data_IF_168382515917
#
_entry.id   IF_168382515917
#
_cell.length_a   1.000
_cell.length_b   1.000
_cell.length_c   1.000
_cell.angle_alpha   90.00
_cell.angle_beta   90.00
_cell.angle_gamma   90.00
#
_symmetry.space_group_name_H-M   'P 1'
#
loop_
_entity.id
_entity.type
_entity.pdbx_description
1 polymer ?
#
# COMPACT_ATOMS: atom_id res chain seq x y z
N UNK A 1 0.67 -41.28 21.31
CA UNK A 1 -0.58 -39.76 21.88
C UNK A 1 -1.19 -39.73 21.00
N UNK A 2 -2.38 -39.37 21.21
CA UNK A 2 -4.17 -39.33 20.35
C UNK A 2 -3.89 -38.21 20.07
N UNK A 3 -4.08 -38.49 18.84
CA UNK A 3 -4.34 -36.96 17.80
C UNK A 3 -5.36 -36.21 18.06
N UNK A 4 -5.26 -35.04 18.82
CA UNK A 4 -6.32 -34.55 19.12
C UNK A 4 -6.92 -34.24 17.87
N UNK A 5 -8.70 -34.46 17.88
CA UNK A 5 -9.66 -34.50 16.88
C UNK A 5 -9.55 -33.08 16.59
N UNK A 6 -9.13 -32.24 15.46
CA UNK A 6 -9.63 -30.90 15.25
C UNK A 6 -10.89 -30.68 15.11
N UNK A 7 -11.27 -29.97 16.03
CA UNK A 7 -13.02 -29.53 16.27
C UNK A 7 -13.25 -28.89 14.82
N UNK A 8 -14.34 -29.08 14.66
CA UNK A 8 -14.61 -28.67 13.38
C UNK A 8 -15.51 -27.13 13.53
N UNK A 9 -14.82 -26.20 13.42
CA UNK A 9 -15.24 -24.51 13.63
C UNK A 9 -16.46 -24.57 13.38
N UNK A 10 -16.15 -24.59 11.99
CA UNK A 10 -17.44 -23.96 10.98
C UNK A 10 -18.78 -24.91 11.41
N UNK A 11 -18.77 -26.04 12.00
CA UNK A 11 -20.06 -26.69 11.85
C UNK A 11 -20.52 -26.22 13.44
N UNK A 12 -19.21 -26.56 14.64
CA UNK A 12 -19.74 -26.20 15.89
C UNK A 12 -19.86 -24.80 16.31
N UNK A 13 -19.00 -23.78 15.80
CA UNK A 13 -19.48 -22.43 16.03
C UNK A 13 -20.16 -21.42 15.18
N UNK A 14 -19.89 -21.70 13.47
CA UNK A 14 -20.86 -21.24 12.20
C UNK A 14 -21.91 -22.01 12.36
N UNK A 15 -22.27 -23.55 12.39
CA UNK A 15 -23.57 -23.98 12.22
C UNK A 15 -23.57 -24.16 10.93
N UNK A 16 -22.43 -24.54 9.61
CA UNK A 16 -22.81 -24.84 8.63
C UNK A 16 -22.74 -26.21 8.08
N UNK A 17 -23.07 -26.34 7.69
CA UNK A 17 -23.43 -28.10 7.35
C UNK A 17 -21.77 -28.42 6.57
N UNK A 18 -21.82 -29.89 6.91
CA UNK A 18 -20.71 -30.80 6.29
C UNK A 18 -20.92 -30.59 4.74
N UNK A 19 -19.67 -30.13 4.08
CA UNK A 19 -19.70 -29.77 2.48
C UNK A 19 -18.26 -29.75 1.81
N UNK A 20 -17.94 -29.29 0.98
CA UNK A 20 -16.58 -28.56 0.53
C UNK A 20 -15.95 -27.44 1.28
N UNK A 21 -14.64 -28.08 1.84
CA UNK A 21 -14.24 -27.23 2.82
C UNK A 21 -12.68 -26.85 2.31
N UNK A 22 -12.37 -25.32 2.43
CA UNK A 22 -12.94 -24.25 2.95
C UNK A 22 -13.99 -23.86 2.15
N UNK A 23 -15.41 -23.45 3.35
CA UNK A 23 -16.47 -22.87 2.64
C UNK A 23 -15.89 -21.69 1.82
N UNK A 24 -16.76 -21.12 0.69
CA UNK A 24 -16.93 -19.86 -0.24
C UNK A 24 -17.28 -18.78 0.47
N UNK A 25 -16.52 -17.66 0.39
CA UNK A 25 -16.18 -16.22 1.21
C UNK A 25 -18.28 -16.11 1.52
N UNK A 26 -19.12 -16.21 0.16
CA UNK A 26 -20.58 -16.32 0.55
C UNK A 26 -20.97 -17.29 1.71
N UNK A 27 -21.12 -17.99 1.66
CA UNK A 27 -21.27 -19.46 2.35
C UNK A 27 -20.42 -19.33 4.30
N UNK A 28 -19.03 -19.03 4.13
CA UNK A 28 -18.40 -18.44 5.28
C UNK A 28 -19.28 -17.15 6.05
N UNK A 29 -20.01 -16.53 5.15
CA UNK A 29 -20.52 -15.09 5.97
C UNK A 29 -21.98 -15.20 5.83
N UNK A 30 -22.83 -16.16 5.67
CA UNK A 30 -24.10 -16.98 5.46
C UNK A 30 -24.98 -15.80 4.30
N UNK A 31 -24.35 -15.61 3.53
CA UNK A 31 -25.24 -14.86 2.26
C UNK A 31 -25.41 -15.50 1.46
N UNK A 32 -26.71 -14.82 0.60
CA UNK A 32 -26.75 -15.59 -0.91
C UNK A 32 -25.57 -15.20 -1.85
N UNK A 33 -25.45 -16.05 -2.97
CA UNK A 33 -24.40 -15.81 -4.00
C UNK A 33 -24.47 -14.94 -4.83
N UNK A 34 -23.58 -14.28 -5.00
CA UNK A 34 -23.94 -12.69 -5.78
C UNK A 34 -24.20 -11.60 -4.49
N UNK A 35 -24.20 -11.51 -3.55
CA UNK A 35 -25.10 -10.57 -2.99
C UNK A 35 -23.96 -9.56 -3.12
N UNK A 36 -24.91 -8.14 -3.14
CA UNK A 36 -24.58 -6.72 -3.85
C UNK A 36 -24.37 -5.84 -2.93
N UNK A 37 -25.47 -5.97 -1.66
CA UNK A 37 -25.59 -5.24 -0.05
C UNK A 37 -24.39 -5.00 0.79
N UNK A 38 -23.51 -4.34 0.28
CA UNK A 38 -22.39 -3.97 1.26
C UNK A 38 -22.64 -4.12 2.63
N UNK A 39 -24.06 -3.39 3.16
CA UNK A 39 -24.21 -3.19 4.50
C UNK A 39 -24.82 -4.53 5.16
N UNK A 40 -25.28 -5.24 3.87
CA UNK A 40 -25.90 -6.82 4.70
C UNK A 40 -24.92 -7.59 4.81
N UNK A 41 -23.28 -7.90 4.09
CA UNK A 41 -22.42 -8.01 4.02
C UNK A 41 -21.91 -7.99 5.42
N UNK A 42 -21.53 -6.47 5.66
CA UNK A 42 -20.65 -6.29 6.82
C UNK A 42 -21.96 -6.46 8.17
N UNK A 43 -23.19 -6.61 8.04
CA UNK A 43 -23.75 -6.74 9.14
C UNK A 43 -23.69 -8.40 9.04
N UNK A 44 -23.76 -9.17 8.38
CA UNK A 44 -23.75 -10.77 8.54
C UNK A 44 -22.35 -11.12 9.56
N UNK A 45 -20.83 -10.56 8.76
CA UNK A 45 -19.95 -10.43 8.92
C UNK A 45 -19.37 -10.01 11.01
N UNK A 46 -20.21 -9.32 11.16
CA UNK A 46 -20.61 -8.22 12.17
C UNK A 46 -20.97 -9.46 13.65
N UNK A 47 -22.27 -9.93 13.29
CA UNK A 47 -22.85 -10.91 13.88
C UNK A 47 -22.37 -12.51 13.76
N UNK A 48 -21.56 -13.32 13.22
CA UNK A 48 -20.25 -14.24 12.80
C UNK A 48 -19.34 -13.80 14.03
N UNK A 49 -18.87 -12.93 13.58
CA UNK A 49 -17.23 -12.66 13.76
C UNK A 49 -17.37 -12.37 15.45
N UNK A 50 -18.49 -11.80 16.19
CA UNK A 50 -19.16 -11.88 17.36
C UNK A 50 -19.62 -13.02 18.33
N UNK A 51 -20.09 -13.86 17.55
CA UNK A 51 -19.91 -15.67 17.37
C UNK A 51 -18.38 -16.10 17.84
N UNK A 52 -17.88 -16.24 17.01
CA UNK A 52 -16.33 -16.32 17.34
C UNK A 52 -15.60 -15.81 18.10
N UNK A 53 -15.51 -14.55 18.52
CA UNK A 53 -15.17 -14.24 19.81
C UNK A 53 -15.01 -14.32 21.07
N UNK A 54 -16.02 -15.05 21.59
CA UNK A 54 -16.50 -16.05 22.81
C UNK A 54 -15.24 -17.00 22.77
N UNK A 55 -14.60 -17.76 21.92
CA UNK A 55 -13.57 -18.47 21.66
C UNK A 55 -12.30 -17.94 21.49
N UNK A 56 -12.04 -16.83 21.43
CA UNK A 56 -10.90 -16.01 21.47
C UNK A 56 -9.79 -16.09 22.50
N UNK A 57 -10.27 -16.74 23.67
CA UNK A 57 -9.49 -17.09 24.86
C UNK A 57 -9.73 -18.38 25.49
N UNK A 58 -8.52 -18.76 25.88
CA UNK A 58 -8.10 -20.46 26.43
C UNK A 58 -7.64 -21.66 25.74
N UNK A 59 -8.48 -22.81 25.53
CA UNK A 59 -8.41 -23.87 24.75
C UNK A 59 -8.50 -23.87 23.04
N UNK A 60 -9.18 -22.72 22.77
CA UNK A 60 -9.49 -22.42 21.13
C UNK A 60 -8.95 -21.35 20.63
N UNK A 61 -7.95 -21.01 21.33
CA UNK A 61 -7.80 -19.65 20.69
C UNK A 61 -7.32 -18.90 19.48
N UNK A 62 -6.07 -20.56 19.32
CA UNK A 62 -6.00 -20.40 17.89
C UNK A 62 -6.84 -20.28 16.96
N UNK A 63 -7.70 -21.65 17.05
CA UNK A 63 -8.53 -21.72 16.40
C UNK A 63 -9.66 -20.52 16.04
N UNK A 64 -10.07 -19.99 16.98
CA UNK A 64 -10.58 -18.75 16.80
C UNK A 64 -10.07 -17.78 16.55
N UNK A 65 -8.61 -17.39 16.43
CA UNK A 65 -7.91 -16.53 15.83
C UNK A 65 -7.80 -16.98 14.17
N UNK A 66 -7.88 -17.99 13.70
CA UNK A 66 -7.89 -18.20 11.94
C UNK A 66 -9.15 -18.15 11.99
N UNK A 67 -10.29 -18.68 11.99
CA UNK A 67 -11.55 -18.21 11.85
C UNK A 67 -11.80 -16.94 11.62
N UNK A 68 -11.30 -16.08 12.59
CA UNK A 68 -11.24 -14.69 12.67
C UNK A 68 -10.78 -14.18 11.21
N UNK A 69 -9.80 -14.88 11.23
CA UNK A 69 -8.90 -14.19 9.87
C UNK A 69 -9.70 -14.42 8.35
N UNK A 70 -10.69 -15.72 8.55
CA UNK A 70 -10.95 -16.39 7.46
C UNK A 70 -12.54 -15.24 7.25
N UNK A 71 -13.11 -14.79 8.12
CA UNK A 71 -14.12 -14.35 8.50
C UNK A 71 -14.21 -12.46 7.82
N UNK A 72 -12.51 -12.06 8.06
CA UNK A 72 -12.28 -10.65 7.59
C UNK A 72 -11.81 -11.09 6.39
N UNK A 73 -10.95 -11.51 6.12
CA UNK A 73 -10.70 -12.05 4.39
C UNK A 73 -12.13 -11.93 2.93
N UNK A 74 -12.90 -12.80 4.39
CA UNK A 74 -14.38 -12.97 3.44
C UNK A 74 -15.06 -11.79 3.07
N UNK A 75 -15.25 -10.71 4.43
CA UNK A 75 -15.92 -9.61 4.10
C UNK A 75 -14.95 -8.32 3.72
N UNK A 76 -13.47 -8.34 3.62
CA UNK A 76 -12.67 -8.00 2.66
C UNK A 76 -12.68 -7.94 1.23
N UNK A 77 -12.77 -9.19 0.61
CA UNK A 77 -13.19 -9.98 -0.78
C UNK A 77 -14.30 -8.68 -1.49
N UNK A 78 -15.25 -9.41 -0.40
CA UNK A 78 -16.76 -8.71 -1.05
C UNK A 78 -17.17 -7.44 -1.25
N UNK A 79 -16.48 -7.01 -0.17
CA UNK A 79 -16.46 -5.42 -0.13
C UNK A 79 -16.10 -4.48 -1.04
N UNK A 80 -14.96 -5.06 -1.48
CA UNK A 80 -14.20 -4.35 -2.24
C UNK A 80 -14.37 -4.29 -3.58
N UNK A 81 -14.95 -3.42 -4.40
CA UNK A 81 -15.20 -3.24 -5.63
C UNK A 81 -14.60 -4.28 -6.78
N UNK A 82 -13.30 -4.13 -6.82
CA UNK A 82 -12.46 -4.62 -7.79
C UNK A 82 -12.18 -6.08 -7.66
N UNK A 83 -11.81 -6.48 -6.38
CA UNK A 83 -11.69 -7.86 -6.22
C UNK A 83 -13.19 -8.57 -5.84
N UNK A 84 -13.92 -7.95 -5.25
CA UNK A 84 -15.54 -8.34 -5.98
C UNK A 84 -15.63 -8.83 -7.17
N UNK A 85 -15.61 -8.28 -8.23
CA UNK A 85 -15.89 -8.56 -9.85
C UNK A 85 -15.00 -9.76 -9.80
N UNK A 86 -13.57 -9.71 -9.49
CA UNK A 86 -12.49 -11.06 -10.06
C UNK A 86 -13.30 -12.32 -9.19
N UNK A 87 -13.29 -12.00 -7.86
CA UNK A 87 -13.69 -13.61 -7.00
C UNK A 87 -15.28 -13.99 -7.81
N UNK A 88 -15.79 -12.84 -7.72
CA UNK A 88 -17.44 -13.21 -8.44
C UNK A 88 -17.10 -13.98 -9.81
N UNK A 89 -16.56 -13.45 -10.66
CA UNK A 89 -16.24 -14.15 -12.30
C UNK A 89 -15.35 -15.50 -11.82
N UNK A 90 -14.36 -16.26 -10.74
CA UNK A 90 -14.01 -17.03 -10.35
C UNK A 90 -15.62 -17.94 -9.49
N UNK A 91 -16.62 -17.70 -9.39
CA UNK A 91 -17.51 -18.08 -9.09
C UNK A 91 -18.40 -18.60 -9.90
N UNK A 92 -18.06 -17.74 -11.11
CA UNK A 92 -19.38 -18.21 -12.28
C UNK A 92 -20.11 -16.94 -12.80
N UNK A 93 -20.01 -15.94 -11.94
CA UNK A 93 -20.85 -14.83 -12.32
C UNK A 93 -20.64 -13.98 -13.75
N UNK A 94 -21.41 -13.85 -14.78
CA UNK A 94 -21.33 -13.35 -15.95
C UNK A 94 -21.40 -12.01 -15.51
N UNK A 95 -20.46 -11.02 -15.91
CA UNK A 95 -20.56 -9.57 -15.48
C UNK A 95 -20.72 -8.65 -16.51
N UNK A 96 -21.54 -8.06 -17.32
CA UNK A 96 -21.04 -7.20 -18.55
C UNK A 96 -20.27 -6.08 -18.11
N UNK A 97 -18.98 -6.03 -19.04
CA UNK A 97 -18.18 -4.83 -18.43
C UNK A 97 -18.71 -3.74 -18.63
N UNK A 98 -19.85 -3.28 -19.21
CA UNK A 98 -20.60 -1.97 -19.04
C UNK A 98 -21.43 -1.78 -18.40
N UNK A 99 -21.66 -2.53 -17.35
CA UNK A 99 -22.29 -2.78 -15.65
C UNK A 99 -21.72 -1.84 -15.01
N UNK A 100 -19.76 -2.01 -14.93
CA UNK A 100 -19.35 -1.61 -14.06
C UNK A 100 -19.00 -0.13 -13.58
N UNK A 101 -20.28 0.24 -13.37
CA UNK A 101 -20.34 1.57 -12.72
C UNK A 101 -20.88 1.59 -11.60
N UNK A 102 -20.01 0.72 -10.82
CA UNK A 102 -19.52 0.74 -9.18
C UNK A 102 -18.14 1.99 -8.92
N UNK A 103 -18.03 2.94 -10.22
CA UNK A 103 -17.25 3.72 -10.21
C UNK A 103 -16.98 4.25 -8.91
N UNK A 104 -15.82 4.84 -8.42
CA UNK A 104 -15.60 5.48 -7.28
C UNK A 104 -16.60 7.16 -7.14
N UNK A 105 -17.09 7.09 -6.29
CA UNK A 105 -18.24 8.16 -6.41
C UNK A 105 -17.23 9.82 -5.31
N UNK A 106 -17.42 10.82 -5.63
CA UNK A 106 -16.89 11.71 -4.36
C UNK A 106 -17.43 11.64 -3.27
N UNK A 107 -17.18 11.62 -1.95
CA UNK A 107 -17.67 11.21 -0.69
C UNK A 107 -18.71 12.37 -0.58
N UNK A 108 -18.92 13.07 -1.02
CA UNK A 108 -19.91 14.83 -1.06
C UNK A 108 -21.46 14.27 -1.53
N UNK A 109 -21.24 13.23 -2.73
CA UNK A 109 -22.12 12.41 -3.66
C UNK A 109 -22.28 11.84 -2.65
N UNK A 110 -21.60 10.29 -2.38
CA UNK A 110 -22.07 9.31 -1.10
C UNK A 110 -23.03 9.85 -0.36
N UNK A 111 -22.63 10.98 -0.11
CA UNK A 111 -23.18 11.12 1.74
C UNK A 111 -24.45 11.82 1.39
N UNK A 112 -24.77 12.54 0.09
CA UNK A 112 -25.81 13.27 -0.73
C UNK A 112 -27.08 11.75 -0.44
N UNK A 113 -26.68 10.98 -1.60
CA UNK A 113 -27.25 9.67 -2.09
C UNK A 113 -27.78 9.05 -0.80
N UNK A 114 -27.21 9.27 0.13
CA UNK A 114 -27.84 8.48 1.68
C UNK A 114 -28.74 9.40 2.43
N UNK A 115 -28.72 10.42 2.08
CA UNK A 115 -29.61 11.64 2.39
C UNK A 115 -29.06 12.37 4.00
N UNK A 116 -27.59 12.38 4.00
CA UNK A 116 -26.87 12.84 5.39
C UNK A 116 -26.98 14.82 4.92
N UNK A 117 -26.71 14.31 3.27
CA UNK A 117 -26.12 15.71 3.56
C UNK A 117 -27.02 16.48 2.57
N UNK A 118 -27.39 17.67 2.46
CA UNK A 118 -28.65 18.41 1.27
C UNK A 118 -27.53 19.54 0.48
N UNK A 119 -27.54 19.29 -0.81
CA UNK A 119 -26.92 20.43 -1.30
C UNK A 119 -26.32 21.42 -1.34
N UNK A 120 -27.04 21.97 -0.30
CA UNK A 120 -26.56 23.47 0.17
C UNK A 120 -25.88 23.05 1.31
N UNK A 121 -25.55 21.90 1.90
CA UNK A 121 -24.58 21.71 2.70
C UNK A 121 -23.24 20.94 1.99
N UNK A 122 -23.42 20.47 0.43
CA UNK A 122 -22.36 20.45 0.35
C UNK A 122 -21.38 21.51 -0.25
N UNK A 123 -22.16 22.79 -0.14
CA UNK A 123 -21.41 23.70 -0.68
C UNK A 123 -21.12 24.49 0.47
N UNK A 124 -21.74 24.49 1.10
CA UNK A 124 -21.36 24.91 2.74
C UNK A 124 -19.63 24.27 3.19
N UNK A 125 -19.81 22.63 2.86
CA UNK A 125 -18.37 21.90 3.47
C UNK A 125 -17.31 22.12 2.18
N UNK A 126 -17.95 22.69 0.90
CA UNK A 126 -16.53 23.01 0.48
C UNK A 126 -16.12 24.34 0.36
N UNK A 127 -17.02 25.30 0.47
CA UNK A 127 -16.59 26.76 1.05
C UNK A 127 -15.68 26.58 2.24
N UNK A 128 -16.01 25.80 3.11
CA UNK A 128 -15.58 25.81 4.93
C UNK A 128 -14.18 24.90 4.58
N UNK A 129 -14.07 23.88 3.62
CA UNK A 129 -12.52 22.98 3.69
C UNK A 129 -11.79 24.15 3.07
N UNK A 130 -12.24 24.90 1.36
CA UNK A 130 -11.25 25.61 1.39
C UNK A 130 -10.52 26.65 2.35
N UNK A 131 -11.73 27.68 2.94
CA UNK A 131 -11.17 28.55 3.35
C UNK A 131 -10.06 28.31 5.13
N UNK A 132 -10.16 27.04 5.16
CA UNK A 132 -9.65 25.93 6.50
C UNK A 132 -8.48 25.48 6.03
N UNK A 133 -8.03 24.86 4.82
CA UNK A 133 -7.50 24.09 4.67
C UNK A 133 -7.49 22.49 4.83
N UNK A 134 -8.33 22.66 5.49
CA UNK A 134 -8.96 20.87 5.58
C UNK A 134 -9.72 20.09 4.60
N UNK A 135 -9.88 18.70 5.14
CA UNK A 135 -9.78 18.02 4.22
C UNK A 135 -11.78 18.10 4.44
N UNK A 136 -12.57 17.54 3.32
CA UNK A 136 -13.90 17.59 3.25
C UNK A 136 -14.63 16.76 4.20
N UNK A 137 -13.92 15.40 4.19
CA UNK A 137 -13.72 14.59 5.42
C UNK A 137 -13.82 15.19 6.94
N UNK A 138 -13.22 16.02 7.38
CA UNK A 138 -12.90 16.39 8.68
C UNK A 138 -13.80 17.88 8.68
N UNK A 139 -14.03 18.38 7.87
CA UNK A 139 -14.77 19.15 7.74
C UNK A 139 -16.85 18.81 7.80
N UNK A 140 -16.97 17.62 7.37
CA UNK A 140 -18.06 17.61 7.93
C UNK A 140 -18.21 17.00 9.18
N UNK A 141 -17.10 16.22 9.47
CA UNK A 141 -17.30 16.10 11.05
C UNK A 141 -17.14 17.59 12.27
N UNK A 142 -16.41 18.37 11.62
CA UNK A 142 -16.32 19.10 12.56
C UNK A 142 -17.57 20.53 12.88
N UNK A 143 -18.21 20.36 11.43
CA UNK A 143 -19.49 20.93 11.21
C UNK A 143 -20.58 20.28 11.83
N UNK A 144 -20.46 18.93 12.34
CA UNK A 144 -21.39 18.38 12.95
C UNK A 144 -22.31 17.86 11.94
N UNK A 145 -22.21 17.31 10.64
CA UNK A 145 -23.27 17.12 9.75
C UNK A 145 -23.07 15.47 9.62
N UNK A 146 -22.14 15.00 9.86
CA UNK A 146 -22.11 13.34 9.38
C UNK A 146 -21.28 13.02 11.03
N UNK A 147 -21.53 11.64 11.36
CA UNK A 147 -20.64 11.37 12.31
C UNK A 147 -19.27 10.83 11.69
N UNK A 148 -17.95 10.76 12.67
CA UNK A 148 -16.66 10.06 11.86
C UNK A 148 -16.90 9.11 11.12
N UNK A 149 -17.74 7.94 11.76
CA UNK A 149 -17.87 6.56 10.93
C UNK A 149 -18.55 6.86 9.70
N UNK A 150 -19.59 7.64 9.32
CA UNK A 150 -19.81 7.89 7.69
C UNK A 150 -18.91 8.85 6.96
N UNK A 151 -18.71 9.87 7.32
CA UNK A 151 -17.67 10.67 6.97
C UNK A 151 -16.79 9.80 6.34
N UNK A 152 -16.03 8.78 7.47
CA UNK A 152 -14.46 7.33 6.92
C UNK A 152 -15.06 6.49 5.96
N UNK A 153 -16.57 6.09 6.01
CA UNK A 153 -17.07 5.31 4.93
C UNK A 153 -17.20 5.99 3.36
N UNK A 154 -17.77 7.14 3.65
CA UNK A 154 -17.75 8.45 2.27
C UNK A 154 -16.38 8.37 2.07
N UNK A 155 -15.63 8.55 2.26
CA UNK A 155 -14.14 8.90 2.06
C UNK A 155 -13.52 7.48 1.70
N UNK A 156 -13.46 6.52 2.15
CA UNK A 156 -13.08 5.17 1.62
C UNK A 156 -13.62 4.96 0.15
N UNK A 157 -15.18 5.35 -0.18
CA UNK A 157 -15.65 5.27 -1.54
C UNK A 157 -15.05 6.00 -2.29
N UNK A 158 -14.45 7.06 -2.33
CA UNK A 158 -14.11 8.00 -2.87
C UNK A 158 -12.79 7.49 -3.31
N UNK A 159 -11.74 7.17 -2.58
CA UNK A 159 -10.47 6.52 -2.85
C UNK A 159 -10.61 5.30 -3.59
N UNK A 160 -11.53 4.44 -2.91
CA UNK A 160 -11.92 3.03 -3.79
C UNK A 160 -10.95 2.47 -2.99
N UNK A 161 -10.75 2.30 -1.52
CA UNK A 161 -10.57 1.77 -0.74
C UNK A 161 -11.67 1.07 0.48
N UNK A 162 -11.54 -0.28 0.87
CA UNK A 162 -12.55 -0.88 2.47
C UNK A 162 -12.65 0.19 3.15
N UNK A 163 -13.72 0.10 4.08
CA UNK A 163 -13.83 0.55 5.30
C UNK A 163 -14.31 -0.31 6.13
N UNK A 164 -13.21 -0.22 7.74
CA UNK A 164 -13.92 -1.29 8.91
C UNK A 164 -13.69 -1.13 10.08
N UNK A 165 -14.60 -1.25 10.47
CA UNK A 165 -14.39 -1.27 11.98
C UNK A 165 -13.28 -1.68 12.54
N UNK A 166 -12.42 -1.43 13.52
CA UNK A 166 -11.75 -1.76 14.00
C UNK A 166 -12.03 -2.23 15.34
N UNK A 167 -13.31 -2.14 16.05
CA UNK A 167 -14.04 -2.89 17.25
C UNK A 167 -14.31 -4.24 17.31
N UNK A 168 -14.37 -4.73 15.52
CA UNK A 168 -14.68 -5.96 15.21
C UNK A 168 -13.51 -6.85 14.64
N UNK A 169 -12.43 -6.29 15.32
CA UNK A 169 -11.14 -6.76 14.60
C UNK A 169 -10.19 -7.14 15.46
N UNK A 170 -9.69 -8.07 15.69
CA UNK A 170 -8.52 -8.51 16.38
C UNK A 170 -6.90 -8.86 15.47
N UNK A 171 -6.56 -7.75 15.93
CA UNK A 171 -5.05 -8.17 15.00
C UNK A 171 -4.17 -9.34 15.92
N UNK A 172 -3.41 -9.27 14.89
CA UNK A 172 -2.32 -10.96 15.03
C UNK A 172 -1.14 -10.22 15.98
N UNK A 173 -0.90 -10.94 16.91
CA UNK A 173 0.65 -10.78 17.83
C UNK A 173 1.82 -10.27 16.98
N UNK A 174 1.82 -11.49 16.49
CA UNK A 174 3.21 -11.37 15.39
C UNK A 174 3.44 -10.21 14.79
N UNK A 175 2.09 -9.75 14.34
CA UNK A 175 2.57 -9.05 13.04
C UNK A 175 2.34 -7.28 14.06
N UNK A 176 1.99 -7.49 14.93
CA UNK A 176 1.92 -6.43 15.63
C UNK A 176 3.75 -6.22 16.48
N UNK A 177 3.97 -7.25 16.88
CA UNK A 177 5.80 -7.18 17.31
C UNK A 177 6.72 -6.65 16.06
N UNK A 178 6.31 -7.25 14.64
CA UNK A 178 7.18 -6.69 13.61
C UNK A 178 7.08 -5.15 13.45
N UNK A 179 6.11 -4.43 13.82
CA UNK A 179 6.33 -3.33 13.54
C UNK A 179 6.48 -2.47 14.20
N UNK A 180 7.54 -1.24 14.63
CA UNK A 180 7.48 -0.43 16.11
C UNK A 180 6.76 0.65 16.11
N UNK A 181 6.53 0.99 17.19
CA UNK A 181 5.26 1.96 17.79
C UNK A 181 6.02 3.25 17.21
N UNK A 182 6.84 3.51 17.32
CA UNK A 182 7.16 5.24 15.92
C UNK A 182 6.30 5.31 15.33
N UNK A 183 6.65 3.73 14.01
CA UNK A 183 6.11 3.72 12.94
C UNK A 183 4.46 3.88 12.86
N UNK A 184 3.98 2.98 12.91
CA UNK A 184 2.21 3.09 13.44
C UNK A 184 1.79 4.85 14.13
N UNK A 185 2.18 4.81 14.93
CA UNK A 185 1.81 6.45 15.41
C UNK A 185 2.54 7.86 14.24
N UNK A 186 3.85 7.48 13.70
CA UNK A 186 4.40 8.52 12.62
C UNK A 186 3.02 8.92 11.47
N UNK A 187 2.60 7.14 10.78
CA UNK A 187 1.77 7.14 10.11
C UNK A 187 0.33 7.30 10.36
N UNK A 188 -0.26 7.12 11.53
CA UNK A 188 -1.48 6.78 12.08
C UNK A 188 -1.73 6.06 11.84
N UNK A 189 -1.37 4.50 11.36
CA UNK A 189 -1.79 2.99 10.62
C UNK A 189 -1.81 2.24 12.24
N UNK A 190 -2.56 0.94 11.86
CA UNK A 190 -2.72 -0.17 12.76
C UNK A 190 -2.53 -1.29 11.50
N UNK A 191 -1.57 -2.11 11.92
CA UNK A 191 -1.49 -3.62 11.10
C UNK A 191 -2.53 -4.41 12.01
N UNK A 192 -2.60 -5.06 10.72
CA UNK A 192 -3.76 -6.01 11.30
C UNK A 192 -3.87 -7.53 11.06
N UNK A 193 -3.41 -8.53 10.25
CA UNK A 193 -2.68 -9.25 10.07
C UNK A 193 -1.97 -9.76 8.48
N UNK A 194 -1.25 -10.88 8.54
CA UNK A 194 -1.14 -11.12 6.81
C UNK A 194 -2.09 -12.20 6.54
N UNK A 195 -2.15 -11.62 5.17
CA UNK A 195 -3.14 -12.33 4.29
C UNK A 195 -2.52 -12.69 3.15
N UNK A 196 -1.68 -14.03 2.87
CA UNK A 196 -0.56 -14.51 2.01
C UNK A 196 0.35 -13.88 1.47
N UNK A 197 0.53 -12.92 0.49
CA UNK A 197 1.72 -12.47 0.51
C UNK A 197 1.50 -10.66 0.17
N UNK A 198 0.55 -10.51 1.28
CA UNK A 198 -0.18 -9.09 1.37
C UNK A 198 -0.48 -9.05 3.11
N UNK A 199 -0.20 -7.55 3.78
CA UNK A 199 -0.39 -7.25 5.11
C UNK A 199 -1.57 -6.62 5.07
N UNK A 200 -2.50 -6.62 5.91
CA UNK A 200 -3.89 -5.80 6.00
C UNK A 200 -3.21 -4.55 7.26
N UNK A 201 -3.55 -3.51 6.43
CA UNK A 201 -3.20 -2.19 7.37
C UNK A 201 -4.13 -1.15 7.35
N UNK A 202 -4.62 -1.03 8.42
CA UNK A 202 -5.94 0.06 8.66
C UNK A 202 -5.30 1.50 8.77
N UNK A 203 -5.60 2.14 7.91
CA UNK A 203 -5.34 3.51 8.02
C UNK A 203 -6.31 4.64 8.33
N UNK A 204 -5.79 5.92 8.29
CA UNK A 204 -6.52 7.33 8.48
C UNK A 204 -6.97 7.93 7.55
N UNK A 205 -5.92 7.69 6.24
CA UNK A 205 -5.77 8.37 5.28
C UNK A 205 -5.21 7.69 4.03
N UNK A 206 -5.23 8.01 2.72
CA UNK A 206 -4.47 7.15 1.92
C UNK A 206 -3.29 7.02 2.26
N UNK A 207 -2.45 5.77 2.20
CA UNK A 207 -1.50 5.34 2.68
C UNK A 207 -0.35 6.48 1.18
N UNK A 208 0.97 6.71 1.80
CA UNK A 208 1.91 7.43 1.08
C UNK A 208 2.66 6.13 0.63
N UNK A 209 3.94 6.13 -0.49
CA UNK A 209 4.45 5.08 -0.83
C UNK A 209 5.49 4.59 -0.17
N UNK A 210 6.19 5.34 1.04
CA UNK A 210 7.06 5.14 1.44
C UNK A 210 6.02 4.32 2.94
N UNK A 211 5.23 4.31 3.26
CA UNK A 211 4.55 3.65 4.28
C UNK A 211 4.91 2.26 3.82
N UNK A 212 3.95 2.04 1.97
CA UNK A 212 3.57 0.79 1.25
C UNK A 212 4.90 0.15 1.20
N UNK A 213 6.30 0.80 1.01
CA UNK A 213 7.21 0.30 0.94
C UNK A 213 7.93 -0.02 2.06
N UNK A 214 7.58 0.25 3.72
CA UNK A 214 8.29 0.40 4.51
C UNK A 214 7.45 -1.41 5.62
N UNK A 215 5.97 -1.47 4.85
CA UNK A 215 5.60 -2.34 4.86
C UNK A 215 5.85 -3.88 4.55
N UNK A 216 6.57 -3.35 2.98
CA UNK A 216 6.59 -4.25 2.07
C UNK A 216 7.96 -4.98 2.28
N UNK A 217 9.21 -4.02 2.67
CA UNK A 217 10.38 -4.39 3.39
C UNK A 217 10.26 -5.33 4.44
N UNK A 218 9.52 -4.95 5.25
CA UNK A 218 9.54 -5.47 6.48
C UNK A 218 8.88 -7.03 6.60
N UNK A 219 7.62 -7.10 5.99
CA UNK A 219 6.66 -8.15 5.89
C UNK A 219 7.26 -9.32 5.01
N UNK A 220 8.05 -8.57 3.84
CA UNK A 220 8.03 -9.46 2.26
C UNK A 220 7.19 -9.38 1.83
N UNK A 221 5.91 -8.56 1.89
CA UNK A 221 4.56 -8.78 1.22
C UNK A 221 3.59 -7.78 1.06
N UNK A 222 3.36 -7.49 0.30
CA UNK A 222 2.58 -6.24 -0.57
C UNK A 222 1.41 -5.29 0.86
N UNK A 223 1.26 -4.37 0.96
CA UNK A 223 0.35 -3.68 1.76
C UNK A 223 -0.61 -3.48 1.08
N UNK A 224 -1.68 -4.16 2.15
CA UNK A 224 -3.64 -4.09 1.25
C UNK A 224 -4.17 -2.76 2.53
N UNK A 225 -4.03 -1.79 2.09
CA UNK A 225 -4.41 -0.69 2.85
C UNK A 225 -6.06 -1.02 2.97
N UNK A 226 -6.47 -0.52 4.38
CA UNK A 226 -7.90 -0.35 4.67
C UNK A 226 -8.62 0.52 5.74
N UNK A 227 -9.16 1.62 5.21
CA UNK A 227 -9.82 3.00 5.92
C UNK A 227 -10.23 2.46 7.23
N UNK A 228 -10.15 3.13 9.16
CA UNK A 228 -10.87 3.05 9.49
C UNK A 228 -10.78 4.52 10.26
N UNK A 229 -11.69 5.09 11.23
CA UNK A 229 -11.50 6.05 11.64
C UNK A 229 -10.62 6.14 12.46
N UNK A 230 -9.90 7.86 12.49
CA UNK A 230 -8.96 8.01 13.31
C UNK A 230 -8.87 7.80 14.92
N UNK A 231 -9.84 8.36 15.08
CA UNK A 231 -10.37 7.69 16.59
C UNK A 231 -10.05 5.97 17.14
N UNK A 232 -10.74 5.73 16.20
CA UNK A 232 -10.57 4.40 16.38
C UNK A 232 -8.82 3.41 16.42
N UNK A 233 -7.91 4.37 15.40
CA UNK A 233 -7.00 3.51 15.00
C UNK A 233 -5.79 4.24 16.26
N UNK A 234 -5.86 5.41 16.26
CA UNK A 234 -5.39 6.08 17.88
C UNK A 234 -5.61 5.03 18.67
N UNK A 235 -6.87 4.69 19.59
CA UNK A 235 -7.36 3.83 20.10
C UNK A 235 -6.89 1.86 20.15
N UNK A 236 -6.81 1.63 19.13
CA UNK A 236 -5.95 0.74 18.87
C UNK A 236 -4.50 0.70 19.10
N UNK A 237 -3.87 1.70 18.62
CA UNK A 237 -2.25 1.92 19.04
C UNK A 237 -2.32 1.91 20.90
N UNK A 238 -2.97 2.44 21.62
CA UNK A 238 -2.95 2.61 22.58
C UNK A 238 -3.16 2.05 23.95
N UNK A 239 -4.22 1.05 23.17
CA UNK A 239 -4.18 -0.32 23.55
C UNK A 239 -3.63 -2.14 23.35
N UNK A 240 -2.90 -1.60 22.41
CA UNK A 240 -1.83 -2.39 21.69
C UNK A 240 -0.70 -2.69 21.92
N UNK A 241 -0.08 -1.25 21.94
CA UNK A 241 1.10 -0.60 21.82
C UNK A 241 1.54 0.05 23.15
N UNK A 242 0.77 0.03 24.11
CA UNK A 242 0.99 0.41 25.65
C UNK A 242 2.78 0.18 25.95
N UNK A 243 3.12 0.88 26.91
CA UNK A 243 4.51 0.85 26.99
C UNK A 243 4.53 -0.64 27.79
N UNK A 244 5.77 -1.11 27.41
CA UNK A 244 6.08 -2.65 28.37
C UNK A 244 5.38 -3.91 27.47
N UNK A 245 4.03 -3.86 26.69
CA UNK A 245 4.19 -5.24 26.59
C UNK A 245 4.55 -5.86 25.13
N UNK A 246 5.39 -4.77 24.45
CA UNK A 246 5.91 -5.81 23.19
C UNK A 246 7.46 -4.90 23.06
N UNK A 247 8.16 -6.26 23.07
CA UNK A 247 9.65 -6.88 22.76
C UNK A 247 9.81 -6.34 21.29
N UNK A 248 10.01 -4.68 20.71
CA UNK A 248 9.93 -4.61 19.57
C UNK A 248 11.35 -5.66 18.64
N UNK A 249 11.28 -6.19 17.87
CA UNK A 249 11.48 -6.68 16.80
C UNK A 249 12.51 -5.64 16.12
N UNK A 250 13.45 -4.75 16.58
CA UNK A 250 14.23 -4.20 15.78
C UNK A 250 14.44 -4.40 14.25
N UNK A 251 13.83 -4.41 13.33
CA UNK A 251 14.36 -4.44 11.94
C UNK A 251 14.86 -3.19 12.07
N UNK A 252 16.29 -2.37 11.75
CA UNK A 252 16.56 -1.05 11.50
C UNK A 252 16.04 -0.42 10.27
N UNK A 253 15.05 0.35 10.53
CA UNK A 253 14.73 1.85 9.62
C UNK A 253 15.76 2.19 9.08
N UNK A 254 16.29 2.24 7.93
CA UNK A 254 17.07 2.99 6.86
C UNK A 254 16.32 3.68 6.29
N UNK A 255 15.77 4.81 6.47
CA UNK A 255 15.10 6.29 6.31
C UNK A 255 16.96 6.89 5.89
N UNK A 256 16.71 7.15 4.56
CA UNK A 256 18.13 8.07 3.60
C UNK A 256 19.07 8.85 4.10
N UNK A 257 19.87 8.94 4.22
CA UNK A 257 21.47 9.49 4.30
C UNK A 257 22.44 9.45 3.46
N UNK A 258 22.03 9.49 2.25
CA UNK A 258 23.28 9.41 1.42
C UNK A 258 23.83 10.36 1.45
N UNK A 259 24.90 10.18 2.20
CA UNK A 259 26.88 10.56 2.23
C UNK A 259 27.59 9.61 3.44
N UNK A 260 27.19 9.37 4.34
CA UNK A 260 27.31 9.24 5.92
C UNK A 260 28.23 7.37 6.08
N UNK A 261 27.38 6.34 4.90
CA UNK A 261 28.25 4.78 5.09
C UNK A 261 28.77 4.62 3.65
N UNK A 262 29.70 5.67 3.77
CA UNK A 262 31.70 5.00 3.14
C UNK A 262 32.99 4.68 3.81
N UNK A 263 32.64 4.93 5.35
CA UNK A 263 33.55 4.66 6.19
C UNK A 263 33.61 3.56 7.13
N UNK A 264 32.60 3.00 7.66
CA UNK A 264 32.30 1.97 8.95
C UNK A 264 32.26 0.51 8.34
N UNK A 265 33.04 -0.38 7.36
CA UNK A 265 33.35 -1.47 6.25
C UNK A 265 34.70 -1.49 6.21
N UNK A 266 35.95 -1.07 6.56
CA UNK A 266 37.39 -1.78 6.04
C UNK A 266 37.84 -1.53 8.09
N UNK A 267 37.46 -2.37 8.87
CA UNK A 267 38.09 -2.59 9.78
C UNK A 267 38.20 -4.07 10.81
N UNK A 268 38.18 -4.78 9.81
CA UNK A 268 38.79 -6.31 10.52
C UNK A 268 39.74 -7.08 9.45
N UNK A 269 41.06 -6.65 9.50
CA UNK A 269 41.59 -7.41 8.90
C UNK A 269 42.94 -7.52 9.53
N UNK A 270 43.53 -8.46 10.20
CA UNK A 270 44.42 -8.89 11.10
C UNK A 270 45.89 -8.43 10.39
N UNK A 271 46.51 -7.67 11.38
CA UNK A 271 47.55 -7.14 11.34
C UNK A 271 48.71 -7.99 10.22
N UNK A 272 49.25 -7.46 9.42
CA UNK A 272 50.01 -7.91 8.20
C UNK A 272 51.54 -8.87 8.66
N UNK A 273 51.95 -8.51 10.30
CA UNK A 273 52.86 -9.36 10.67
C UNK A 273 52.63 -11.07 11.18
N UNK A 274 51.59 -11.57 11.14
CA UNK A 274 51.58 -13.07 11.09
C UNK A 274 50.96 -13.66 9.72
N UNK A 275 51.91 -13.44 8.20
CA UNK A 275 51.08 -14.33 6.69
C UNK A 275 52.29 -14.82 6.97
N UNK A 276 52.08 -16.06 6.46
CA UNK A 276 53.02 -17.17 5.85
C UNK A 276 53.69 -16.65 4.06
N UNK A 277 54.84 -17.36 4.32
CA UNK A 277 54.98 -16.80 3.20
C UNK A 277 54.17 -16.93 1.69
N UNK A 278 53.90 -18.23 1.35
CA UNK A 278 52.74 -18.44 0.59
C UNK A 278 51.17 -17.30 0.15
N UNK A 279 50.89 -17.30 1.64
CA UNK A 279 50.08 -16.39 1.42
C UNK A 279 50.59 -14.76 0.53
N UNK A 280 51.56 -14.35 1.03
CA UNK A 280 52.09 -13.16 0.46
C UNK A 280 52.28 -13.06 -1.16
N UNK A 281 52.34 -14.10 -1.54
CA UNK A 281 52.98 -14.59 -2.92
C UNK A 281 51.19 -14.67 -3.64
N UNK A 282 49.95 -15.12 -3.38
CA UNK A 282 48.92 -15.46 -3.68
C UNK A 282 48.42 -13.49 -3.44
N UNK A 283 48.63 -12.62 -2.39
CA UNK A 283 48.45 -11.53 -2.55
C UNK A 283 48.63 -11.00 -3.82
N UNK A 284 50.10 -10.47 -3.83
CA UNK A 284 50.93 -10.39 -4.92
C UNK A 284 50.35 -10.99 -6.48
N UNK A 285 49.57 -11.86 -6.43
CA UNK A 285 48.83 -12.40 -7.51
C UNK A 285 47.78 -11.76 -7.86
N UNK A 286 47.25 -11.64 -7.05
CA UNK A 286 45.75 -11.12 -7.02
C UNK A 286 46.02 -9.66 -7.45
N UNK A 287 46.94 -8.82 -6.41
CA UNK A 287 47.41 -7.60 -6.94
C UNK A 287 47.70 -6.95 -8.63
N UNK A 288 48.21 -8.18 -9.42
CA UNK A 288 48.58 -8.34 -10.79
C UNK A 288 47.53 -8.57 -11.44
N UNK A 289 46.57 -9.09 -11.24
CA UNK A 289 45.21 -9.39 -11.58
C UNK A 289 44.43 -8.45 -11.58
N UNK A 290 44.48 -7.59 -10.47
CA UNK A 290 43.37 -6.50 -10.37
C UNK A 290 43.42 -5.82 -10.89
N UNK A 291 45.01 -4.98 -11.15
CA UNK A 291 45.77 -3.66 -12.12
C UNK A 291 45.46 -4.35 -13.56
N UNK A 292 45.72 -5.41 -13.85
CA UNK A 292 45.49 -5.79 -15.55
C UNK A 292 44.02 -5.98 -15.61
N UNK A 293 43.16 -6.17 -14.52
CA UNK A 293 41.75 -6.21 -15.00
C UNK A 293 41.16 -4.70 -15.05
N UNK A 294 41.90 -3.52 -14.61
CA UNK A 294 41.75 -2.51 -14.54
C UNK A 294 42.08 -1.21 -15.68
N UNK A 295 43.06 -2.02 -16.19
CA UNK A 295 43.60 -1.61 -17.50
C UNK A 295 42.79 -2.30 -18.78
N UNK A 296 42.04 -3.50 -18.86
CA UNK A 296 41.30 -4.05 -19.95
C UNK A 296 39.84 -3.06 -20.08
N UNK A 297 39.52 -3.24 -18.87
CA UNK A 297 37.95 -2.29 -18.40
C UNK A 297 37.96 -0.91 -19.54
N UNK A 298 39.39 0.15 -18.80
CA UNK A 298 39.89 1.16 -19.36
C UNK A 298 39.83 0.93 -21.16
N UNK A 299 40.34 0.26 -21.50
CA UNK A 299 40.66 0.12 -22.80
C UNK A 299 39.50 -0.38 -23.70
N UNK A 300 38.72 -1.27 -22.73
CA UNK A 300 37.07 -1.72 -23.53
C UNK A 300 36.54 -0.46 -23.82
N UNK A 301 36.17 0.60 -22.49
CA UNK A 301 35.28 1.53 -22.21
C UNK A 301 36.00 2.32 -23.45
N UNK A 302 36.66 2.35 -23.93
CA UNK A 302 37.42 3.70 -25.29
C UNK A 302 37.47 2.95 -26.71
N UNK A 303 37.08 1.54 -26.48
CA UNK A 303 36.90 1.21 -27.86
C UNK A 303 35.58 1.29 -28.66
N UNK A 304 34.84 1.09 -27.44
CA UNK A 304 33.04 0.77 -27.50
C UNK A 304 32.50 1.81 -27.49
N UNK A 305 32.50 2.53 -26.04
CA UNK A 305 31.88 3.70 -25.92
C UNK A 305 32.17 5.01 -26.43
N UNK A 306 33.46 5.24 -26.87
CA UNK A 306 34.09 6.49 -27.81
C UNK A 306 33.68 6.36 -28.97
N UNK A 307 33.63 4.84 -29.41
CA UNK A 307 33.17 5.09 -31.10
C UNK A 307 31.27 4.98 -31.53
N UNK A 308 31.21 4.33 -30.63
CA UNK A 308 29.23 4.88 -31.10
C UNK A 308 29.30 6.15 -30.76
N UNK A 309 29.65 6.72 -29.48
CA UNK A 309 29.26 7.99 -29.93
C UNK A 309 29.68 9.21 -30.72
N UNK A 310 30.87 8.94 -31.08
CA UNK A 310 31.49 9.70 -32.16
C UNK A 310 30.57 9.43 -33.48
N UNK A 311 30.17 7.60 -33.58
CA UNK A 311 29.57 7.68 -34.78
C UNK A 311 28.14 8.15 -35.12
N UNK A 312 27.47 8.51 -33.68
CA UNK A 312 26.09 8.97 -33.39
C UNK A 312 26.03 10.85 -33.62
N UNK A 313 27.24 11.28 -33.59
CA UNK A 313 27.25 12.54 -33.76
C UNK A 313 28.04 12.82 -35.34
N UNK A 314 28.24 12.07 -36.04
CA UNK A 314 28.67 11.98 -37.27
C UNK A 314 27.28 11.86 -37.86
N UNK A 315 26.47 11.14 -37.70
CA UNK A 315 24.67 10.72 -38.02
C UNK A 315 24.29 11.92 -37.83
N UNK A 316 24.13 12.95 -36.71
CA UNK A 316 23.42 13.68 -36.37
C UNK A 316 23.88 15.38 -37.52
N UNK A 317 25.15 15.16 -37.85
CA UNK A 317 25.69 16.60 -39.13
C UNK A 317 25.19 16.55 -40.05
N UNK A 318 25.17 15.33 -40.49
CA UNK A 318 25.08 14.69 -41.82
C UNK A 318 23.57 15.59 -42.02
N UNK A 319 22.32 15.26 -40.62
CA UNK A 319 21.17 15.35 -41.67
C UNK A 319 20.69 16.59 -41.43
N UNK A 320 21.61 17.79 -40.64
CA UNK A 320 21.16 19.12 -39.90
C UNK A 320 21.30 19.94 -41.27
N UNK A 321 23.11 19.25 -42.54
CA UNK A 321 23.07 20.01 -43.17
C UNK A 321 22.42 19.66 -44.55
N UNK A 322 21.44 18.64 -44.27
CA UNK A 322 20.50 18.70 -45.57
C UNK A 322 19.32 19.25 -45.80
N UNK A 323 18.61 19.21 -44.29
CA UNK A 323 17.68 19.41 -44.15
C UNK A 323 17.63 21.62 -44.00
N UNK A 324 18.43 21.99 -43.92
CA UNK A 324 18.94 23.63 -44.82
C UNK A 324 19.10 23.94 -45.78
N UNK A 325 19.01 23.09 -46.50
CA UNK A 325 19.01 23.22 -48.24
C UNK A 325 17.62 22.91 -48.83
N UNK A 326 17.02 23.05 -48.42
CA UNK A 326 15.21 22.19 -48.87
C UNK A 326 13.97 23.19 -48.66
N UNK A 327 14.24 24.13 -47.87
CA UNK A 327 12.83 25.18 -48.14
C UNK A 327 13.78 26.60 -48.22
N UNK A 328 13.66 26.87 -50.38
CA UNK A 328 13.42 27.94 -50.21
C UNK A 328 12.46 27.93 -50.63
N UNK A 329 11.46 29.45 -50.14
CA UNK A 329 11.30 31.09 -50.44
C UNK A 329 10.04 31.28 -49.48
N UNK A 330 10.70 32.78 -49.33
CA UNK A 330 9.79 34.47 -49.39
C UNK A 330 8.55 33.87 -48.33
N UNK A 331 8.55 34.74 -47.41
CA UNK A 331 7.03 35.76 -48.07
C UNK A 331 7.56 37.24 -46.81
N UNK A 332 7.34 38.12 -46.81
CA UNK A 332 6.50 39.32 -46.48
C UNK A 332 7.31 39.70 -45.19
N UNK A 333 7.95 41.16 -44.81
CA UNK A 333 7.46 41.74 -43.53
C UNK A 333 6.77 42.86 -44.15
N UNK A 334 5.54 43.41 -42.98
CA UNK A 334 4.69 44.60 -43.07
C UNK A 334 5.47 45.96 -42.42
N UNK A 335 5.15 47.19 -43.86
CA UNK A 335 5.52 48.10 -43.35
C UNK A 335 5.07 49.29 -42.13
N UNK A 336 6.13 49.67 -41.02
CA UNK A 336 5.40 50.19 -39.93
C UNK A 336 6.07 51.79 -40.58
N UNK A 337 5.06 52.94 -40.28
CA UNK A 337 5.46 54.19 -41.11
C UNK A 337 6.54 54.94 -40.14
N UNK A 338 6.89 56.18 -40.83
CA UNK A 338 7.89 57.36 -40.48
C UNK A 338 7.29 58.09 -39.23
N UNK A 339 8.03 58.44 -38.37
CA UNK A 339 7.67 60.00 -37.26
C UNK A 339 9.03 60.23 -37.32
N UNK A 340 9.57 61.54 -37.84
CA UNK A 340 10.33 62.85 -38.19
C UNK A 340 10.34 63.52 -36.43
N UNK A 341 11.72 63.64 -36.20
CA UNK A 341 11.93 65.07 -36.12
C UNK A 341 13.18 65.45 -35.64
N UNK A 342 13.98 65.86 -36.49
CA UNK A 342 15.43 66.57 -35.95
C UNK A 342 14.98 68.14 -35.34
N UNK A 343 15.64 68.30 -34.10
CA UNK A 343 16.72 69.32 -33.62
C UNK A 343 17.68 68.71 -32.62
#
# INVERSE_FOLDING_TARGET
MAAAAKIDVYKEWLGIPEGPRPPDHYALLRLPQFEDDVAKIQKNYKKLNAAVRKYATGKYAAESQELLNELARAMLCLTDAERKVEYDREQGREIDDRDATTGRRPMTSYLQAEGVLTSAQVNEVKSHAERTGLSQRDTVVQLKLADQETATRAYASEIGLAYIDLADMIPDENVLDSVPKSVVRRYTCLPLFVDGERVLVACSTEPSMELEEEFRLRFGAAMRPVLATPKAIKEGIDQYYAQGLRKEKAVPMKVGGAASKLMDKVAQKKPVSQMTDEEKEERSKLGIVLCSMTFVVLANLDAWVLHDLVSICRTFASVDSTCRNANGRRFIRPQKKTATSSK
#
